data_IF_349426827440
#
_entry.id   IF_349426827440
#
_cell.length_a   1.000
_cell.length_b   1.000
_cell.length_c   1.000
_cell.angle_alpha   90.00
_cell.angle_beta   90.00
_cell.angle_gamma   90.00
#
_symmetry.space_group_name_H-M   'P 1'
#
loop_
_entity.id
_entity.type
_entity.pdbx_description
1 polymer ?
#
# COMPACT_ATOMS: atom_id res chain seq x y z
N UNK A 1 24.56 -36.77 90.63
CA UNK A 1 23.47 -36.75 89.75
C UNK A 1 23.47 -35.48 89.02
N UNK A 2 24.01 -35.21 87.92
CA UNK A 2 24.63 -34.18 87.47
C UNK A 2 25.00 -33.75 86.42
N UNK A 3 24.88 -35.05 84.76
CA UNK A 3 25.31 -35.58 84.16
C UNK A 3 24.00 -35.02 83.23
N UNK A 4 23.17 -35.49 83.09
CA UNK A 4 21.92 -35.19 82.66
C UNK A 4 21.95 -33.64 81.50
N UNK A 5 21.85 -33.06 82.81
CA UNK A 5 21.48 -31.34 82.14
C UNK A 5 22.14 -30.76 81.06
N UNK A 6 23.60 -31.09 81.72
CA UNK A 6 24.21 -30.24 80.28
C UNK A 6 24.52 -30.54 79.18
N UNK A 7 24.08 -32.01 78.90
CA UNK A 7 24.34 -33.06 77.37
C UNK A 7 23.05 -32.37 76.42
N UNK A 8 21.73 -31.94 77.22
CA UNK A 8 20.36 -31.54 77.36
C UNK A 8 20.45 -30.17 76.32
N UNK A 9 21.39 -29.27 77.44
CA UNK A 9 21.44 -27.94 76.98
C UNK A 9 22.07 -27.28 76.12
N UNK A 10 22.96 -28.75 75.79
CA UNK A 10 24.08 -28.54 74.44
C UNK A 10 23.53 -28.57 73.07
N UNK A 11 22.33 -30.20 73.38
CA UNK A 11 22.16 -30.24 72.37
C UNK A 11 20.88 -29.19 71.37
N UNK A 12 20.48 -28.30 72.73
CA UNK A 12 18.94 -27.67 72.46
C UNK A 12 19.89 -26.76 71.29
N UNK A 13 21.19 -25.90 72.17
CA UNK A 13 21.72 -24.86 71.89
C UNK A 13 22.23 -25.37 70.29
N UNK A 14 22.84 -26.78 69.87
CA UNK A 14 22.94 -27.15 68.61
C UNK A 14 21.99 -27.11 67.77
N UNK A 15 20.70 -27.63 68.10
CA UNK A 15 19.48 -27.41 67.47
C UNK A 15 18.59 -26.14 67.04
N UNK A 16 19.14 -25.32 67.61
CA UNK A 16 19.14 -23.70 67.52
C UNK A 16 19.96 -23.26 66.48
N UNK A 17 21.12 -23.25 66.67
CA UNK A 17 22.10 -22.97 65.48
C UNK A 17 21.69 -23.51 64.66
N UNK A 18 21.65 -24.53 64.15
CA UNK A 18 21.27 -25.21 62.35
C UNK A 18 19.93 -25.24 61.97
N UNK A 19 19.10 -24.43 62.70
CA UNK A 19 17.81 -24.06 62.28
C UNK A 19 17.87 -22.34 61.63
N UNK A 20 18.81 -21.71 62.23
CA UNK A 20 19.51 -20.45 62.15
C UNK A 20 20.36 -20.69 61.05
N UNK A 21 21.06 -21.19 60.77
CA UNK A 21 22.35 -22.06 59.61
C UNK A 21 21.06 -21.82 58.45
N UNK A 22 20.26 -23.11 58.54
CA UNK A 22 18.99 -23.10 57.24
C UNK A 22 18.47 -21.93 56.86
N UNK A 23 17.68 -21.22 58.20
CA UNK A 23 17.51 -19.84 57.80
C UNK A 23 17.83 -18.87 57.05
N UNK A 24 19.01 -18.84 57.20
CA UNK A 24 19.86 -18.22 56.43
C UNK A 24 20.38 -18.23 54.93
N UNK A 25 20.64 -19.78 54.72
CA UNK A 25 20.88 -20.58 53.64
C UNK A 25 19.68 -19.92 52.52
N UNK A 26 18.41 -20.56 53.24
CA UNK A 26 17.40 -20.47 52.91
C UNK A 26 16.67 -18.84 51.70
N UNK A 27 17.14 -17.78 52.94
CA UNK A 27 17.14 -16.68 52.49
C UNK A 27 18.22 -15.86 51.45
N UNK A 28 19.31 -16.72 52.14
CA UNK A 28 20.57 -16.42 50.72
C UNK A 28 20.28 -17.03 49.27
N UNK A 29 19.27 -18.26 49.07
CA UNK A 29 18.64 -19.21 48.23
C UNK A 29 17.43 -18.11 47.53
N UNK A 30 16.89 -17.88 47.85
CA UNK A 30 15.99 -16.55 47.73
C UNK A 30 16.60 -15.56 46.90
N UNK A 31 17.37 -14.71 47.51
CA UNK A 31 17.95 -13.70 47.54
C UNK A 31 18.16 -13.73 45.71
N UNK A 32 18.93 -15.06 46.01
CA UNK A 32 20.10 -15.30 44.44
C UNK A 32 18.96 -15.95 43.63
N UNK A 33 17.54 -16.28 43.71
CA UNK A 33 16.34 -16.55 42.72
C UNK A 33 15.65 -15.11 42.41
N UNK A 34 15.41 -14.13 43.37
CA UNK A 34 15.54 -12.86 42.99
C UNK A 34 16.21 -12.19 42.54
N UNK A 35 17.57 -12.15 42.57
CA UNK A 35 18.77 -11.27 41.76
C UNK A 35 18.61 -11.92 40.26
N UNK A 36 18.17 -13.48 40.04
CA UNK A 36 18.27 -13.74 38.82
C UNK A 36 16.98 -13.50 38.04
N UNK A 37 15.88 -13.53 38.65
CA UNK A 37 14.50 -13.34 38.12
C UNK A 37 14.37 -11.51 37.40
N UNK A 38 15.24 -10.80 38.47
CA UNK A 38 14.99 -9.48 37.88
C UNK A 38 16.00 -8.92 37.17
N UNK A 39 17.46 -10.03 36.79
CA UNK A 39 18.38 -10.17 35.22
C UNK A 39 17.43 -10.21 34.54
N UNK A 40 16.74 -11.32 34.38
CA UNK A 40 15.68 -12.62 33.19
C UNK A 40 14.75 -10.93 32.97
N UNK A 41 14.01 -10.85 33.97
CA UNK A 41 13.06 -9.48 34.10
C UNK A 41 13.79 -8.24 33.12
N UNK A 42 14.61 -7.72 32.97
CA UNK A 42 14.90 -6.55 32.62
C UNK A 42 16.14 -7.16 31.51
N UNK A 43 16.68 -8.23 30.83
CA UNK A 43 17.13 -8.58 29.83
C UNK A 43 15.71 -8.69 28.44
N UNK A 44 14.74 -9.32 29.59
CA UNK A 44 13.78 -9.52 28.43
C UNK A 44 13.00 -8.66 28.18
N UNK A 45 12.50 -7.17 28.80
CA UNK A 45 12.19 -6.24 28.79
C UNK A 45 12.82 -5.11 28.13
N UNK A 46 14.84 -5.36 27.93
CA UNK A 46 15.29 -4.57 26.92
C UNK A 46 15.19 -5.16 25.48
N UNK A 47 15.12 -6.34 25.71
CA UNK A 47 15.18 -7.23 23.89
C UNK A 47 13.20 -6.78 23.48
N UNK A 48 12.64 -6.54 24.42
CA UNK A 48 11.34 -5.85 24.26
C UNK A 48 11.32 -4.83 23.25
N UNK A 49 12.05 -3.99 24.14
CA UNK A 49 12.07 -2.25 23.37
C UNK A 49 13.24 -2.38 22.04
N UNK A 50 14.28 -2.94 22.14
CA UNK A 50 14.90 -3.39 20.98
C UNK A 50 14.53 -3.44 20.14
N UNK A 51 13.69 -4.86 19.81
CA UNK A 51 12.85 -4.80 18.59
C UNK A 51 11.81 -4.03 18.29
N UNK A 52 10.88 -3.32 19.28
CA UNK A 52 9.86 -2.78 18.65
C UNK A 52 10.88 -1.38 17.85
N UNK A 53 11.74 -0.74 18.64
CA UNK A 53 12.56 0.01 18.24
C UNK A 53 13.53 -0.04 16.57
N UNK A 54 13.92 -1.42 16.59
CA UNK A 54 14.40 -1.35 15.67
C UNK A 54 13.16 -2.25 14.10
N UNK A 55 12.11 -2.71 14.48
CA UNK A 55 10.71 -2.81 14.00
C UNK A 55 10.25 -1.32 13.33
N UNK A 56 10.13 -0.21 14.41
CA UNK A 56 9.90 0.55 14.15
C UNK A 56 10.68 1.62 12.46
N UNK A 57 11.61 1.61 12.95
CA UNK A 57 13.13 1.75 12.25
C UNK A 57 13.04 1.27 10.88
N UNK A 58 12.51 -0.15 10.72
CA UNK A 58 12.93 -0.78 9.34
C UNK A 58 10.92 0.15 8.78
N UNK A 59 10.02 0.26 9.43
CA UNK A 59 8.65 0.62 9.10
C UNK A 59 9.04 2.16 8.64
N UNK A 60 9.35 2.94 9.07
CA UNK A 60 9.93 4.37 8.80
C UNK A 60 11.05 4.02 7.71
N UNK A 61 11.87 4.00 7.72
CA UNK A 61 12.85 3.33 6.35
C UNK A 61 12.12 3.01 4.94
N UNK A 62 11.28 1.87 5.22
CA UNK A 62 10.81 1.29 4.23
C UNK A 62 9.61 2.14 3.08
N UNK A 63 9.09 3.16 4.38
CA UNK A 63 7.80 4.21 3.82
C UNK A 63 8.46 5.21 3.32
N UNK A 64 9.68 5.90 3.72
CA UNK A 64 10.34 6.39 3.05
C UNK A 64 11.34 6.11 1.86
N UNK A 65 11.62 5.13 1.51
CA UNK A 65 12.27 4.44 0.21
C UNK A 65 10.96 4.28 -0.31
N UNK A 66 10.21 3.77 -0.39
CA UNK A 66 8.97 4.20 -1.17
C UNK A 66 8.09 5.44 -1.93
N UNK A 67 8.06 5.98 -1.09
CA UNK A 67 8.11 7.66 -1.07
C UNK A 67 9.52 7.96 -2.28
N UNK A 68 10.38 7.62 -1.77
CA UNK A 68 11.55 8.26 -3.29
C UNK A 68 11.43 7.67 -4.28
N UNK A 69 10.85 6.32 -4.18
CA UNK A 69 10.75 5.24 -5.19
C UNK A 69 9.81 5.89 -6.42
N UNK A 70 8.70 6.46 -5.21
CA UNK A 70 7.07 6.85 -6.33
C UNK A 70 7.75 8.39 -6.40
N UNK A 71 8.13 9.31 -6.07
CA UNK A 71 9.02 10.52 -6.26
C UNK A 71 9.68 10.33 -7.56
N UNK A 72 10.52 9.34 -7.97
CA UNK A 72 11.62 9.22 -8.87
C UNK A 72 10.53 9.07 -10.09
N UNK A 73 9.58 7.98 -9.87
CA UNK A 73 8.86 7.23 -10.96
C UNK A 73 8.11 8.36 -11.52
N UNK A 74 7.84 9.37 -10.58
CA UNK A 74 6.76 10.66 -11.13
C UNK A 74 7.48 11.72 -11.38
N UNK A 75 8.39 11.56 -11.68
CA UNK A 75 9.46 12.39 -12.49
C UNK A 75 9.86 11.76 -13.37
N UNK A 76 9.96 10.45 -13.97
CA UNK A 76 10.64 9.72 -14.79
C UNK A 76 10.05 9.56 -16.18
N UNK A 77 10.70 10.31 -17.05
CA UNK A 77 9.87 10.17 -18.49
C UNK A 77 9.33 8.83 -19.02
N UNK A 78 8.47 8.89 -19.33
CA UNK A 78 7.81 7.31 -20.25
C UNK A 78 7.81 7.64 -21.62
N UNK A 79 9.16 6.97 -22.59
CA UNK A 79 8.76 7.13 -24.00
C UNK A 79 7.73 6.54 -24.73
N UNK A 80 7.15 7.78 -25.44
CA UNK A 80 6.37 8.19 -26.30
C UNK A 80 4.77 8.22 -25.39
N UNK A 81 4.97 8.27 -24.47
CA UNK A 81 3.76 9.39 -24.11
C UNK A 81 4.09 10.81 -24.94
N UNK A 82 2.26 10.95 -25.45
CA UNK A 82 1.70 12.14 -25.31
C UNK A 82 1.17 12.95 -24.36
N UNK A 83 1.28 14.11 -24.43
CA UNK A 83 0.92 15.30 -23.48
C UNK A 83 -0.04 16.52 -24.38
N UNK A 84 -1.12 16.61 -24.03
CA UNK A 84 -2.15 17.81 -24.31
C UNK A 84 -2.67 18.55 -23.49
N UNK A 85 -2.19 19.84 -23.97
CA UNK A 85 -2.35 21.33 -23.17
C UNK A 85 -4.01 21.86 -23.46
N UNK A 86 -4.01 22.48 -22.43
CA UNK A 86 -4.91 23.73 -22.80
C UNK A 86 -6.45 22.65 -22.57
N UNK A 87 -6.64 21.90 -21.94
CA UNK A 87 -8.18 20.85 -21.99
C UNK A 87 -9.31 21.81 -20.76
N UNK A 88 -10.44 21.92 -21.61
CA UNK A 88 -11.62 22.47 -20.60
C UNK A 88 -12.25 21.31 -19.76
N UNK A 89 -12.64 21.46 -18.27
CA UNK A 89 -13.20 21.24 -17.68
C UNK A 89 -14.55 21.02 -16.90
N UNK A 90 -15.15 21.92 -17.39
CA UNK A 90 -16.75 22.12 -18.08
C UNK A 90 -17.76 21.01 -17.35
N UNK A 91 -18.49 20.77 -16.91
CA UNK A 91 -19.50 19.70 -16.77
C UNK A 91 -20.38 19.75 -17.51
N UNK A 92 -21.10 19.05 -18.58
CA UNK A 92 -22.49 19.48 -19.90
C UNK A 92 -22.47 18.26 -19.92
N UNK A 93 -24.04 18.17 -20.21
CA UNK A 93 -24.86 17.22 -20.80
C UNK A 93 -24.94 16.55 -21.65
N UNK A 94 -24.44 17.56 -22.63
CA UNK A 94 -24.24 17.20 -24.05
C UNK A 94 -23.51 16.00 -24.27
N UNK A 95 -23.11 15.55 -25.71
CA UNK A 95 -22.51 14.85 -26.09
C UNK A 95 -21.21 15.44 -26.59
N UNK A 96 -20.03 15.15 -26.59
CA UNK A 96 -19.23 16.01 -26.80
C UNK A 96 -17.86 15.70 -28.13
N UNK A 97 -17.77 16.37 -28.73
CA UNK A 97 -16.71 16.36 -29.67
C UNK A 97 -14.99 16.35 -29.53
N UNK A 98 -14.39 15.46 -29.45
CA UNK A 98 -12.95 15.46 -28.90
C UNK A 98 -12.25 15.33 -30.05
N UNK A 99 -10.70 16.09 -29.62
CA UNK A 99 -10.36 16.53 -30.61
C UNK A 99 -8.91 15.29 -31.02
N UNK A 100 -8.69 14.12 -29.63
CA UNK A 100 -7.79 12.94 -29.65
C UNK A 100 -9.26 12.02 -29.17
N UNK A 101 -8.53 10.48 -29.86
CA UNK A 101 -9.46 9.54 -29.85
C UNK A 101 -8.18 8.08 -29.12
N UNK A 102 -8.83 7.92 -28.21
CA UNK A 102 -9.85 7.83 -26.77
C UNK A 102 -9.61 9.48 -26.32
N UNK A 103 -10.49 10.16 -25.72
CA UNK A 103 -10.35 11.83 -25.00
C UNK A 103 -9.98 11.15 -23.90
N UNK A 104 -9.35 12.10 -23.68
CA UNK A 104 -8.10 12.52 -22.07
C UNK A 104 -8.59 13.71 -21.46
N UNK A 105 -9.71 14.27 -21.54
CA UNK A 105 -9.64 15.61 -21.12
C UNK A 105 -10.34 16.63 -21.71
N UNK A 106 -10.63 18.19 -21.50
CA UNK A 106 -12.22 18.37 -22.19
C UNK A 106 -13.39 18.59 -21.17
N UNK A 107 -14.49 19.26 -22.16
CA UNK A 107 -16.09 19.54 -21.44
C UNK A 107 -16.18 18.03 -21.56
N UNK A 108 -16.96 17.48 -19.97
CA UNK A 108 -17.01 16.10 -19.88
C UNK A 108 -18.49 16.18 -19.11
N UNK A 109 -19.56 14.71 -18.57
CA UNK A 109 -20.77 14.41 -18.21
C UNK A 109 -20.12 14.34 -16.49
N UNK A 110 -21.13 15.47 -15.69
CA UNK A 110 -20.92 15.27 -14.21
C UNK A 110 -20.80 13.86 -13.78
N UNK A 111 -21.45 13.08 -14.18
CA UNK A 111 -21.64 11.90 -13.78
C UNK A 111 -20.02 10.82 -14.28
N UNK A 112 -19.19 10.55 -13.21
CA UNK A 112 -18.26 9.60 -13.89
C UNK A 112 -18.49 7.68 -13.95
N UNK A 113 -17.85 7.29 -14.70
CA UNK A 113 -17.63 5.79 -14.03
C UNK A 113 -17.06 5.30 -12.99
N UNK A 114 -17.54 4.37 -12.42
CA UNK A 114 -16.38 3.85 -11.63
C UNK A 114 -15.53 2.86 -11.90
N UNK A 115 -14.20 3.50 -11.52
CA UNK A 115 -12.66 3.53 -11.90
C UNK A 115 -12.18 3.08 -10.40
N UNK A 116 -13.19 1.98 -9.26
CA UNK A 116 -12.09 1.12 -8.74
C UNK A 116 -11.50 0.15 -9.25
N UNK A 117 -10.68 -0.04 -10.14
CA UNK A 117 -10.45 -0.87 -10.84
C UNK A 117 -11.62 -2.00 -11.69
N UNK A 118 -12.44 -0.80 -12.03
CA UNK A 118 -13.78 -1.51 -13.14
C UNK A 118 -13.29 -2.43 -14.66
N UNK A 119 -13.94 -3.08 -14.73
CA UNK A 119 -13.77 -3.83 -16.32
C UNK A 119 -14.83 -3.79 -16.86
N UNK A 120 -15.18 -2.80 -18.01
CA UNK A 120 -16.30 -2.95 -18.73
C UNK A 120 -15.83 -3.92 -19.61
N UNK A 121 -17.37 -5.03 -19.83
CA UNK A 121 -17.30 -5.40 -21.07
C UNK A 121 -17.93 -5.02 -22.57
N UNK A 122 -18.35 -4.04 -22.30
CA UNK A 122 -18.68 -2.85 -23.35
C UNK A 122 -17.94 -1.33 -23.88
N UNK A 123 -18.01 -0.76 -24.98
CA UNK A 123 -17.44 0.71 -24.95
C UNK A 123 -18.56 1.34 -23.80
N UNK A 124 -18.12 2.40 -23.08
CA UNK A 124 -18.41 3.61 -22.54
C UNK A 124 -18.32 4.66 -23.15
N UNK A 125 -19.03 5.57 -22.52
CA UNK A 125 -19.24 6.42 -22.87
C UNK A 125 -17.94 7.74 -22.65
N UNK A 126 -17.50 8.37 -23.43
CA UNK A 126 -16.29 9.28 -23.48
C UNK A 126 -16.50 10.38 -22.46
N UNK A 127 -17.23 10.83 -22.37
CA UNK A 127 -18.00 12.00 -21.61
C UNK A 127 -17.75 11.52 -20.02
N UNK A 128 -18.29 10.25 -19.24
CA UNK A 128 -18.33 9.79 -18.00
C UNK A 128 -16.75 9.20 -18.35
N UNK A 129 -16.18 8.61 -19.06
CA UNK A 129 -14.68 8.30 -18.87
C UNK A 129 -13.86 9.31 -18.67
N UNK A 130 -14.25 10.67 -19.31
CA UNK A 130 -13.34 11.45 -19.19
C UNK A 130 -13.16 12.21 -17.72
N UNK A 131 -14.60 12.01 -16.89
CA UNK A 131 -14.66 12.34 -15.71
C UNK A 131 -13.90 11.36 -14.94
N UNK A 132 -14.19 9.76 -14.85
CA UNK A 132 -13.07 9.36 -13.97
C UNK A 132 -11.75 9.94 -14.46
N UNK A 133 -11.22 10.11 -15.63
CA UNK A 133 -9.64 10.83 -15.71
C UNK A 133 -9.46 12.26 -14.84
N UNK A 134 -10.46 12.77 -14.70
CA UNK A 134 -10.45 14.11 -13.98
C UNK A 134 -9.97 13.86 -12.55
N UNK A 135 -10.72 12.60 -11.86
CA UNK A 135 -10.42 11.94 -10.69
C UNK A 135 -9.29 11.04 -10.30
N UNK A 136 -8.23 11.38 -11.77
CA UNK A 136 -7.15 10.56 -11.63
C UNK A 136 -7.22 9.03 -11.80
N UNK A 137 -7.61 8.68 -12.61
CA UNK A 137 -7.82 7.39 -12.99
C UNK A 137 -7.00 7.02 -13.99
N UNK A 138 -6.59 5.82 -14.35
CA UNK A 138 -5.95 5.53 -15.55
C UNK A 138 -7.25 4.83 -16.36
N UNK A 139 -7.33 5.29 -18.08
CA UNK A 139 -8.72 4.06 -18.47
C UNK A 139 -7.73 3.71 -19.44
N UNK A 140 -8.04 2.16 -19.43
CA UNK A 140 -7.00 1.43 -20.38
C UNK A 140 -7.85 0.79 -21.78
N UNK A 141 -8.11 1.54 -23.11
CA UNK A 141 -8.85 1.15 -24.15
C UNK A 141 -7.89 -0.04 -24.56
N UNK A 142 -8.65 -0.78 -25.77
CA UNK A 142 -8.34 -1.54 -26.30
C UNK A 142 -8.96 -2.03 -28.02
N UNK A 143 -9.11 -2.38 -28.82
CA UNK A 143 -9.54 -2.91 -30.22
C UNK A 143 -9.17 -4.56 -30.50
N UNK A 144 -10.31 -4.40 -31.88
CA UNK A 144 -10.08 -5.88 -32.13
C UNK A 144 -8.22 -6.75 -32.17
N UNK A 145 -7.61 -5.51 -32.60
CA UNK A 145 -5.94 -6.12 -32.79
C UNK A 145 -5.51 -7.04 -31.28
N UNK A 146 -6.01 -5.97 -30.22
CA UNK A 146 -5.52 -6.54 -28.79
C UNK A 146 -5.89 -8.30 -28.93
N UNK A 147 -4.34 -8.75 -28.18
CA UNK A 147 -4.54 -10.88 -28.21
C UNK A 147 -5.42 -10.97 -26.48
N UNK A 148 -6.29 -11.85 -26.85
CA UNK A 148 -7.19 -12.24 -25.90
C UNK A 148 -6.16 -12.09 -24.39
N UNK A 149 -4.80 -12.41 -24.70
CA UNK A 149 -3.60 -12.98 -23.73
C UNK A 149 -3.56 -11.17 -22.74
N UNK A 150 -3.45 -10.45 -23.99
CA UNK A 150 -3.24 -8.68 -23.55
C UNK A 150 -4.51 -8.25 -22.98
N UNK A 151 -5.82 -8.41 -23.25
CA UNK A 151 -7.03 -8.35 -22.65
C UNK A 151 -6.61 -8.74 -21.09
N UNK A 152 -6.49 -10.10 -20.90
CA UNK A 152 -6.62 -10.64 -19.54
C UNK A 152 -5.40 -10.05 -18.53
N UNK A 153 -4.21 -10.06 -19.43
CA UNK A 153 -3.30 -9.23 -18.16
C UNK A 153 -3.60 -8.19 -17.55
N UNK A 154 -4.16 -6.99 -18.40
CA UNK A 154 -4.53 -5.85 -18.35
C UNK A 154 -5.51 -5.85 -17.80
N UNK A 155 -6.76 -6.56 -17.72
CA UNK A 155 -7.85 -6.99 -17.01
C UNK A 155 -7.55 -7.42 -15.31
N UNK A 156 -6.56 -8.21 -15.59
CA UNK A 156 -6.10 -8.42 -13.89
C UNK A 156 -5.28 -7.13 -13.34
N UNK A 157 -4.23 -6.39 -13.85
CA UNK A 157 -4.01 -5.29 -13.49
C UNK A 157 -4.77 -3.77 -13.42
N UNK A 158 -5.94 -4.13 -13.53
CA UNK A 158 -6.57 -2.97 -13.89
C UNK A 158 -7.61 -3.67 -12.03
N UNK A 159 -7.94 -4.52 -12.24
CA UNK A 159 -8.63 -5.28 -10.84
C UNK A 159 -8.04 -5.13 -9.31
N UNK A 160 -6.30 -4.94 -9.93
CA UNK A 160 -5.50 -4.91 -8.72
C UNK A 160 -5.31 -3.70 -8.58
N UNK A 161 -5.25 -2.86 -9.08
CA UNK A 161 -5.50 -1.26 -8.82
C UNK A 161 -6.41 -0.13 -8.72
N UNK A 162 -6.62 0.57 -7.73
CA UNK A 162 -7.80 1.39 -7.94
C UNK A 162 -7.53 2.65 -8.62
N UNK A 163 -8.58 3.48 -8.87
CA UNK A 163 -8.25 4.34 -9.79
C UNK A 163 -7.69 4.21 -11.58
N UNK A 164 -8.54 2.84 -11.85
CA UNK A 164 -8.18 2.64 -13.14
C UNK A 164 -9.52 1.93 -13.09
N UNK A 165 -9.60 2.12 -14.94
CA UNK A 165 -11.02 0.82 -15.64
C UNK A 165 -10.00 0.61 -16.79
N UNK A 166 -11.05 -0.11 -17.55
CA UNK A 166 -10.83 -1.00 -18.83
C UNK A 166 -12.21 -1.03 -19.47
N UNK A 167 -12.11 -0.33 -20.75
CA UNK A 167 -12.73 -1.07 -21.90
C UNK A 167 -12.38 -1.19 -23.34
N UNK A 168 -13.73 -1.73 -24.16
CA UNK A 168 -13.22 -1.98 -25.52
C UNK A 168 -13.24 -0.14 -26.19
N UNK A 169 -12.39 -0.05 -26.99
CA UNK A 169 -12.39 1.25 -27.72
C UNK A 169 -12.75 0.68 -29.13
N UNK A 170 -13.60 0.09 -30.15
CA UNK A 170 -13.53 -0.10 -31.62
C UNK A 170 -12.52 0.81 -32.36
N UNK A 171 -13.21 2.01 -32.23
CA UNK A 171 -12.15 2.79 -33.14
C UNK A 171 -11.02 3.85 -33.21
N UNK A 172 -10.64 3.07 -31.70
CA UNK A 172 -8.95 3.57 -31.94
C UNK A 172 -8.25 3.15 -32.47
N UNK A 173 -7.02 4.12 -33.03
CA UNK A 173 -5.94 3.86 -34.04
C UNK A 173 -5.11 2.69 -33.27
N UNK A 174 -4.36 2.91 -32.21
CA UNK A 174 -3.94 2.27 -31.37
C UNK A 174 -4.46 0.94 -31.00
N UNK A 175 -3.47 -0.38 -30.48
CA UNK A 175 -3.77 -1.94 -30.26
C UNK A 175 -4.11 -1.82 -28.43
N UNK A 176 -3.69 -0.99 -27.91
CA UNK A 176 -3.93 -0.55 -26.41
C UNK A 176 -3.53 0.95 -26.58
N UNK A 177 -4.27 1.11 -25.81
CA UNK A 177 -3.88 2.96 -25.16
C UNK A 177 -4.26 3.28 -23.79
N UNK A 178 -3.82 3.85 -23.39
CA UNK A 178 -3.39 3.76 -21.72
C UNK A 178 -3.81 5.85 -21.72
N UNK A 179 -4.30 5.97 -20.74
CA UNK A 179 -5.30 7.76 -20.96
C UNK A 179 -5.49 7.92 -19.71
N UNK A 180 -4.70 8.85 -19.34
CA UNK A 180 -4.64 10.04 -17.84
C UNK A 180 -5.13 11.11 -18.55
N UNK A 181 -5.48 12.11 -17.40
CA UNK A 181 -5.80 13.51 -17.90
C UNK A 181 -4.91 14.43 -18.55
N UNK A 182 -5.56 14.98 -19.78
CA UNK A 182 -3.92 15.37 -20.12
C UNK A 182 -3.18 14.80 -20.83
N UNK A 183 -2.73 12.68 -20.99
CA UNK A 183 -1.76 12.27 -21.18
C UNK A 183 -2.61 10.77 -21.84
N UNK A 184 -1.65 10.56 -22.68
CA UNK A 184 -1.87 8.98 -23.49
C UNK A 184 -0.51 8.27 -24.11
N UNK A 185 -0.42 7.31 -23.74
CA UNK A 185 0.23 6.34 -24.61
C UNK A 185 -0.09 4.89 -24.98
N UNK A 186 0.13 4.70 -25.92
CA UNK A 186 -0.42 3.80 -27.50
C UNK A 186 0.77 2.61 -27.04
N UNK A 187 0.53 1.66 -26.33
CA UNK A 187 1.44 0.24 -26.58
C UNK A 187 0.87 -0.71 -27.55
N UNK A 188 1.40 -2.02 -27.96
CA UNK A 188 1.21 -2.92 -28.40
C UNK A 188 1.18 -4.05 -28.15
N UNK A 189 1.49 -3.69 -26.81
CA UNK A 189 0.80 -5.53 -25.79
C UNK A 189 1.06 -4.89 -24.53
N UNK A 190 0.24 -5.68 -23.55
CA UNK A 190 -0.05 -5.48 -22.29
C UNK A 190 1.23 -5.81 -21.66
N UNK A 191 2.34 -6.45 -22.09
CA UNK A 191 3.55 -7.20 -21.45
C UNK A 191 4.77 -5.99 -21.78
N UNK A 192 4.31 -4.51 -22.54
CA UNK A 192 5.25 -3.39 -22.12
C UNK A 192 5.21 -3.13 -21.23
N UNK A 193 6.83 -3.06 -21.04
CA UNK A 193 6.74 -2.47 -19.65
C UNK A 193 6.50 -1.09 -19.34
N UNK A 194 6.68 0.00 -20.27
CA UNK A 194 5.91 1.34 -19.92
C UNK A 194 4.35 1.03 -19.19
N UNK A 195 3.96 0.10 -19.66
CA UNK A 195 2.06 -0.43 -18.81
C UNK A 195 2.32 0.18 -17.19
N UNK A 196 3.25 -0.97 -16.77
CA UNK A 196 3.50 -0.57 -15.20
C UNK A 196 3.95 1.30 -14.83
N UNK A 197 5.26 1.53 -15.56
CA UNK A 197 5.19 3.11 -15.78
C UNK A 197 4.37 3.98 -15.18
N UNK A 198 3.23 4.06 -16.42
CA UNK A 198 2.20 4.74 -16.89
C UNK A 198 1.18 4.49 -15.81
N UNK A 199 1.04 2.97 -15.20
CA UNK A 199 0.32 3.11 -13.53
C UNK A 199 0.42 3.64 -12.80
N UNK A 200 2.05 3.56 -12.44
CA UNK A 200 2.53 3.90 -11.49
C UNK A 200 2.81 5.49 -11.53
N UNK A 201 3.14 5.93 -12.59
CA UNK A 201 2.88 7.82 -12.45
C UNK A 201 1.64 8.29 -12.48
N UNK A 202 0.98 7.99 -13.08
CA UNK A 202 -0.62 8.46 -13.78
C UNK A 202 -1.95 8.01 -12.97
N UNK A 203 -1.75 7.18 -12.10
CA UNK A 203 -2.93 6.88 -10.74
C UNK A 203 -2.75 7.98 -9.92
N UNK A 204 -3.60 8.46 -9.87
CA UNK A 204 -3.71 9.52 -8.82
C UNK A 204 -2.52 10.51 -9.02
N UNK A 205 -1.83 10.69 -10.28
CA UNK A 205 -0.69 11.12 -10.58
C UNK A 205 -0.96 12.96 -10.40
N UNK A 206 0.46 13.64 -10.04
CA UNK A 206 0.27 14.86 -10.19
C UNK A 206 -0.47 15.78 -11.31
N UNK A 207 -0.97 15.40 -12.50
CA UNK A 207 -2.63 15.87 -13.45
C UNK A 207 -2.77 15.58 -13.21
N UNK A 208 -3.36 15.06 -12.01
CA UNK A 208 -4.88 14.27 -10.81
C UNK A 208 -5.76 16.24 -11.42
N UNK A 209 -6.75 16.20 -12.17
CA UNK A 209 -7.67 17.59 -11.34
C UNK A 209 -8.41 17.69 -10.34
N UNK A 210 -8.62 16.55 -9.80
CA UNK A 210 -9.89 16.50 -8.29
C UNK A 210 -8.96 15.13 -7.67
N UNK A 211 -7.47 15.17 -7.16
CA UNK A 211 -6.99 14.23 -6.32
C UNK A 211 -7.48 14.13 -5.10
N UNK A 212 -7.98 12.77 -5.02
CA UNK A 212 -8.70 12.20 -3.53
C UNK A 212 -10.39 12.52 -3.85
N UNK A 213 -10.97 12.92 -5.12
CA UNK A 213 -12.19 12.38 -5.63
C UNK A 213 -12.77 11.12 -6.08
N UNK A 214 -13.71 10.78 -5.41
CA UNK A 214 -14.30 8.99 -5.30
C UNK A 214 -14.23 8.30 -6.97
N UNK A 215 -13.48 7.38 -6.93
CA UNK A 215 -13.97 6.95 -8.36
C UNK A 215 -14.96 5.69 -7.97
N UNK A 216 -15.81 5.22 -6.88
CA UNK A 216 -17.10 4.74 -6.57
C UNK A 216 -18.24 5.46 -7.04
N UNK A 217 -18.79 4.29 -7.85
CA UNK A 217 -20.33 5.04 -8.43
C UNK A 217 -20.52 6.32 -8.67
N UNK A 218 -19.90 7.08 -9.48
CA UNK A 218 -21.26 7.96 -10.41
C UNK A 218 -22.64 6.97 -10.54
N UNK A 219 -23.63 7.03 -10.67
CA UNK A 219 -25.09 6.37 -10.64
C UNK A 219 -25.18 5.78 -11.81
N UNK A 220 -26.13 4.51 -11.91
CA UNK A 220 -26.19 4.13 -13.53
C UNK A 220 -27.35 5.31 -13.84
#
# INVERSE_FOLDING_TARGET
MGSASKQSDKSNKQSGLDRRARIAELRAAEQRRDRRNKIIASVAAGVLVMGAVATGTWVVMDQNQKKKDREAAANADIPGVQTFGDLSRNHVKEKVNYPMTPPVGGDHNAIWLDCMGHVYDQPVENERAVHSLEHGAVWVTYNGKATPDDIKVLSDKVKATPYSLMSPYPDEKGTITLNAWSTQLVVDSANDPRVNEFFTKYVQGKQTQEPGASCTMGQM
#
